data_IF_554813767620
#
_entry.id   IF_554813767620
#
_cell.length_a   1.000
_cell.length_b   1.000
_cell.length_c   1.000
_cell.angle_alpha   90.00
_cell.angle_beta   90.00
_cell.angle_gamma   90.00
#
_symmetry.space_group_name_H-M   'P 1'
#
loop_
_entity.id
_entity.type
_entity.pdbx_description
1 polymer ?
#
# COMPACT_ATOMS: atom_id res chain seq x y z
N UNK A 1 -39.20 12.69 29.42
CA UNK A 1 -39.09 11.46 28.29
C UNK A 1 -39.02 12.87 27.11
N UNK A 2 -39.29 13.46 26.57
CA UNK A 2 -39.59 14.00 25.28
C UNK A 2 -38.03 15.04 25.42
N UNK A 3 -37.37 15.32 26.03
CA UNK A 3 -35.83 15.74 25.87
C UNK A 3 -34.73 14.90 25.55
N UNK A 4 -34.62 13.74 26.52
CA UNK A 4 -34.21 12.98 26.49
C UNK A 4 -34.22 12.31 25.21
N UNK A 5 -35.27 12.15 24.40
CA UNK A 5 -35.42 11.72 23.06
C UNK A 5 -34.91 12.70 22.03
N UNK A 6 -35.17 13.57 22.23
CA UNK A 6 -34.52 15.02 21.25
C UNK A 6 -33.17 14.95 21.41
N UNK A 7 -32.20 14.95 22.52
CA UNK A 7 -31.26 14.50 22.69
C UNK A 7 -30.28 13.16 21.66
N UNK A 8 -30.90 12.41 22.21
CA UNK A 8 -30.30 10.85 21.56
C UNK A 8 -31.04 11.11 20.07
N UNK A 9 -31.80 11.18 19.52
CA UNK A 9 -32.01 11.93 18.05
C UNK A 9 -30.99 12.63 17.55
N UNK A 10 -30.37 13.87 18.27
CA UNK A 10 -29.85 14.83 17.57
C UNK A 10 -28.32 13.93 17.46
N UNK A 11 -27.60 13.46 18.44
CA UNK A 11 -26.68 12.69 18.82
C UNK A 11 -26.84 11.47 17.92
N UNK A 12 -27.73 10.75 17.72
CA UNK A 12 -27.60 9.83 16.24
C UNK A 12 -27.77 10.41 14.51
N UNK A 13 -28.15 11.29 14.60
CA UNK A 13 -28.53 12.33 13.28
C UNK A 13 -26.69 12.87 12.94
N UNK A 14 -26.03 13.21 14.48
CA UNK A 14 -25.08 13.78 14.29
C UNK A 14 -24.09 13.19 14.13
N UNK A 15 -24.31 11.62 14.63
CA UNK A 15 -23.20 10.85 14.09
C UNK A 15 -23.55 9.99 12.34
N UNK A 16 -24.72 10.02 12.25
CA UNK A 16 -25.06 9.40 11.05
C UNK A 16 -24.61 10.38 9.47
N UNK A 17 -24.41 11.79 10.07
CA UNK A 17 -24.26 12.62 8.80
C UNK A 17 -22.41 12.61 8.97
N UNK A 18 -21.97 12.75 9.76
CA UNK A 18 -20.59 12.71 10.27
C UNK A 18 -19.79 11.74 10.05
N UNK A 19 -19.86 10.97 10.61
CA UNK A 19 -19.06 9.12 11.05
C UNK A 19 -19.03 8.52 9.10
N UNK A 20 -20.06 8.68 8.10
CA UNK A 20 -19.44 8.36 6.06
C UNK A 20 -18.32 9.26 6.16
N UNK A 21 -17.82 11.06 6.40
CA UNK A 21 -16.90 11.72 5.78
C UNK A 21 -15.98 11.54 6.59
N UNK A 22 -16.27 11.04 8.11
CA UNK A 22 -14.55 10.88 8.98
C UNK A 22 -14.19 9.33 8.34
N UNK A 23 -14.86 8.50 8.21
CA UNK A 23 -14.64 6.79 7.34
C UNK A 23 -14.01 6.83 6.22
N UNK A 24 -14.53 8.31 4.91
CA UNK A 24 -14.14 8.05 3.87
C UNK A 24 -12.64 9.04 3.93
N UNK A 25 -12.37 10.20 4.70
CA UNK A 25 -11.24 10.44 4.98
C UNK A 25 -9.78 9.57 5.14
N UNK A 26 -10.76 8.92 6.62
CA UNK A 26 -9.68 7.79 6.84
C UNK A 26 -9.12 6.46 6.01
N UNK A 27 -9.98 6.37 5.42
CA UNK A 27 -9.88 5.69 3.60
C UNK A 27 -8.61 6.08 3.02
N UNK A 28 -8.94 7.08 2.21
CA UNK A 28 -8.53 8.27 1.71
C UNK A 28 -6.53 7.92 2.27
N UNK A 29 -6.69 8.40 3.38
CA UNK A 29 -5.16 8.93 4.57
C UNK A 29 -4.39 7.08 4.50
N UNK A 30 -5.09 6.21 4.82
CA UNK A 30 -4.55 4.86 4.40
C UNK A 30 -4.26 4.34 3.11
N UNK A 31 -5.13 4.61 2.38
CA UNK A 31 -4.31 4.41 0.76
C UNK A 31 -3.30 5.04 0.38
N UNK A 32 -3.20 6.36 0.90
CA UNK A 32 -2.31 7.25 0.44
C UNK A 32 -1.03 6.63 1.19
N UNK A 33 -0.94 6.60 2.68
CA UNK A 33 0.05 5.53 3.29
C UNK A 33 0.53 4.22 2.86
N UNK A 34 -0.13 3.49 2.46
CA UNK A 34 -0.21 2.19 2.12
C UNK A 34 0.42 2.51 0.68
N UNK A 35 0.35 3.33 -0.18
CA UNK A 35 0.72 3.51 -1.93
C UNK A 35 2.51 4.19 -0.84
N UNK A 36 2.57 4.62 -0.67
CA UNK A 36 3.92 5.36 0.12
C UNK A 36 4.69 4.58 0.70
N UNK A 37 4.74 3.79 1.50
CA UNK A 37 5.03 2.68 2.09
C UNK A 37 5.65 1.72 0.69
N UNK A 38 4.88 0.98 -0.16
CA UNK A 38 5.03 0.54 -1.31
C UNK A 38 5.87 1.41 -2.50
N UNK A 39 6.21 2.68 -2.03
CA UNK A 39 6.81 2.95 -3.18
C UNK A 39 8.29 3.57 -2.16
N UNK A 40 8.76 3.46 -1.13
CA UNK A 40 9.52 3.43 -0.53
C UNK A 40 10.48 1.88 -0.27
N UNK A 41 9.48 1.52 0.25
CA UNK A 41 9.82 -0.31 -0.04
C UNK A 41 10.97 -0.68 -1.12
N UNK A 42 10.30 -0.45 -2.35
CA UNK A 42 10.53 -0.61 -3.57
C UNK A 42 12.11 0.23 -4.37
N UNK A 43 11.83 1.30 -3.77
CA UNK A 43 13.42 2.21 -3.94
C UNK A 43 14.20 1.79 -2.60
N UNK A 44 14.25 1.50 -1.36
CA UNK A 44 14.81 0.62 -0.55
C UNK A 44 15.82 -0.27 -1.62
N UNK A 45 14.85 -1.46 -1.97
CA UNK A 45 15.20 -2.35 -2.86
C UNK A 45 15.75 -2.07 -3.86
N UNK A 46 15.58 -1.12 -4.95
CA UNK A 46 16.24 -0.38 -5.88
C UNK A 46 17.61 -0.33 -5.47
N UNK A 47 17.90 0.54 -4.46
CA UNK A 47 18.69 0.67 -3.88
C UNK A 47 19.91 -0.10 -3.41
N UNK A 48 19.19 -1.30 -3.05
CA UNK A 48 20.24 -2.24 -2.54
C UNK A 48 20.82 -3.22 -3.46
N UNK A 49 19.97 -3.20 -4.62
CA UNK A 49 20.53 -3.96 -5.82
C UNK A 49 21.52 -2.80 -6.82
N UNK A 50 21.27 -1.56 -6.52
CA UNK A 50 22.42 -0.32 -7.04
C UNK A 50 23.65 -0.58 -6.18
N UNK A 51 23.35 -0.95 -4.99
CA UNK A 51 25.12 -0.79 -3.88
C UNK A 51 25.45 -2.06 -4.36
N UNK A 52 24.54 -3.52 -4.51
CA UNK A 52 25.41 -4.38 -5.01
C UNK A 52 25.74 -5.00 -5.88
N UNK A 53 25.42 -4.21 -7.04
CA UNK A 53 26.18 -4.12 -8.36
C UNK A 53 27.30 -3.43 -8.54
N UNK A 54 27.61 -2.04 -7.44
CA UNK A 54 28.39 -1.42 -7.67
C UNK A 54 30.04 -2.00 -7.02
N UNK A 55 29.25 -2.64 -5.64
CA UNK A 55 30.21 -3.69 -4.80
C UNK A 55 30.63 -4.89 -5.81
N UNK A 56 29.88 -5.59 -6.64
CA UNK A 56 29.99 -6.58 -7.78
C UNK A 56 30.92 -6.54 -8.53
N UNK A 57 30.82 -5.36 -9.00
CA UNK A 57 31.79 -4.45 -10.16
C UNK A 57 33.70 -4.02 -9.68
N UNK A 58 33.48 -3.52 -8.19
CA UNK A 58 34.45 -3.28 -7.52
C UNK A 58 35.68 -4.15 -7.42
N UNK A 59 35.12 -5.50 -7.31
CA UNK A 59 35.36 -6.84 -6.92
C UNK A 59 36.16 -7.48 -7.90
N UNK A 60 35.96 -7.61 -9.37
CA UNK A 60 36.33 -7.79 -10.73
C UNK A 60 37.88 -7.32 -10.49
N UNK A 61 38.80 -8.32 -10.55
CA UNK A 61 40.30 -7.93 -10.55
C UNK A 61 41.21 -9.23 -10.96
N UNK A 62 40.11 -10.66 -11.64
CA UNK A 62 40.88 -11.87 -12.53
C UNK A 62 39.46 -12.67 -12.94
N UNK A 63 40.40 -13.07 -13.66
CA UNK A 63 38.72 -14.54 -14.34
C UNK A 63 37.83 -14.74 -13.21
N UNK A 64 38.43 -15.18 -12.17
CA UNK A 64 37.50 -16.05 -11.35
C UNK A 64 36.40 -14.99 -10.66
N UNK A 65 36.93 -13.68 -10.39
CA UNK A 65 35.72 -12.45 -9.93
C UNK A 65 34.90 -12.49 -11.10
N UNK A 66 35.18 -12.03 -12.54
CA UNK A 66 34.54 -11.63 -13.77
C UNK A 66 33.34 -13.08 -13.88
N UNK A 67 33.40 -14.96 -13.37
CA UNK A 67 32.57 -15.55 -12.79
C UNK A 67 31.63 -15.19 -11.93
N UNK A 68 32.24 -14.64 -10.35
CA UNK A 68 31.51 -14.41 -9.66
C UNK A 68 30.32 -13.54 -10.02
N UNK A 69 31.17 -11.95 -10.84
CA UNK A 69 29.91 -11.24 -10.95
C UNK A 69 28.76 -11.51 -12.32
N UNK A 70 29.09 -11.82 -13.00
CA UNK A 70 27.92 -12.88 -13.72
C UNK A 70 27.14 -13.47 -13.38
N UNK A 71 27.33 -14.26 -11.99
CA UNK A 71 26.26 -15.33 -11.17
C UNK A 71 25.50 -13.73 -10.42
N UNK A 72 25.96 -12.96 -9.40
CA UNK A 72 25.73 -12.13 -8.57
C UNK A 72 24.49 -11.28 -9.86
N UNK A 73 25.06 -10.67 -10.89
CA UNK A 73 24.18 -10.34 -12.27
C UNK A 73 23.05 -11.33 -12.27
N UNK A 74 23.04 -11.98 -12.66
CA UNK A 74 21.89 -13.50 -12.81
C UNK A 74 21.20 -13.40 -10.99
N UNK A 75 21.42 -13.02 -10.48
CA UNK A 75 20.99 -13.07 -8.92
C UNK A 75 19.94 -11.80 -8.54
N UNK A 76 20.42 -11.05 -9.24
CA UNK A 76 20.13 -9.46 -8.88
C UNK A 76 18.93 -9.63 -10.08
N UNK A 77 19.08 -9.87 -11.34
CA UNK A 77 17.97 -9.90 -11.98
C UNK A 77 16.30 -10.75 -11.75
N UNK A 78 16.73 -12.24 -10.92
CA UNK A 78 15.96 -12.63 -10.39
C UNK A 78 15.52 -12.38 -9.13
N UNK A 79 16.40 -11.14 -8.32
CA UNK A 79 15.36 -10.47 -7.09
C UNK A 79 14.48 -9.25 -7.93
N UNK A 80 15.41 -8.56 -8.91
CA UNK A 80 14.23 -7.48 -9.12
C UNK A 80 12.74 -8.12 -10.02
N UNK A 81 13.01 -9.45 -10.82
CA UNK A 81 11.73 -10.02 -11.15
C UNK A 81 10.78 -10.44 -10.04
N UNK A 82 11.62 -10.45 -9.20
CA UNK A 82 10.63 -11.13 -7.79
C UNK A 82 9.87 -9.75 -7.26
N UNK A 83 10.60 -8.93 -7.26
CA UNK A 83 10.40 -7.66 -6.44
C UNK A 83 9.59 -7.09 -7.46
N UNK A 84 9.16 -7.25 -8.40
CA UNK A 84 8.41 -6.07 -9.43
C UNK A 84 7.12 -7.21 -9.77
N UNK A 85 7.17 -8.45 -9.55
CA UNK A 85 5.99 -9.58 -9.27
C UNK A 85 5.07 -9.22 -7.95
N UNK A 86 5.90 -9.25 -6.64
CA UNK A 86 5.41 -8.75 -5.68
C UNK A 86 5.13 -7.35 -5.39
N UNK A 87 5.58 -5.95 -5.77
CA UNK A 87 5.07 -5.00 -5.88
C UNK A 87 3.56 -4.79 -6.26
N UNK A 88 3.35 -5.66 -7.60
CA UNK A 88 2.14 -5.57 -8.24
C UNK A 88 1.38 -6.40 -7.71
N UNK A 89 1.96 -7.49 -6.95
CA UNK A 89 0.47 -8.10 -6.00
C UNK A 89 0.34 -7.12 -4.92
N UNK A 90 1.18 -6.44 -4.38
CA UNK A 90 0.48 -5.72 -3.37
C UNK A 90 -0.03 -4.53 -3.70
N UNK A 91 0.17 -4.26 -4.86
CA UNK A 91 -0.98 -2.90 -5.84
C UNK A 91 -2.44 -3.26 -6.13
N UNK A 92 -2.21 -4.87 -6.67
CA UNK A 92 -3.75 -4.78 -6.75
C UNK A 92 -4.22 -5.52 -5.65
N UNK A 93 -3.41 -5.96 -4.87
CA UNK A 93 -4.56 -6.25 -3.18
C UNK A 93 -5.48 -4.70 -2.67
N UNK A 94 -3.82 -3.43 -2.73
CA UNK A 94 -4.78 -2.28 -1.87
C UNK A 94 -5.72 -1.62 -3.28
N UNK A 95 -5.77 -1.87 -4.41
CA UNK A 95 -6.52 -1.71 -5.14
C UNK A 95 -8.25 -2.03 -5.07
N UNK A 96 -8.10 -3.78 -4.71
CA UNK A 96 -9.01 -4.34 -4.48
C UNK A 96 -9.83 -3.67 -2.99
N UNK A 97 -8.99 -3.61 -1.82
CA UNK A 97 -9.34 -2.96 -0.44
C UNK A 97 -9.57 -2.03 -0.74
N UNK A 98 -9.22 -1.17 -1.17
CA UNK A 98 -9.74 0.18 -1.67
C UNK A 98 -11.46 0.00 -1.86
N UNK A 99 -11.22 -0.33 -2.73
CA UNK A 99 -12.80 -0.42 -3.95
C UNK A 99 -13.57 -1.12 -2.96
N UNK A 100 -13.31 -2.36 -2.00
CA UNK A 100 -14.10 -3.12 -1.46
C UNK A 100 -14.82 -2.03 0.29
N UNK A 101 -14.10 -1.35 0.67
CA UNK A 101 -13.87 -0.59 1.50
C UNK A 101 -14.97 0.38 1.31
N UNK A 102 -14.32 1.09 0.06
CA UNK A 102 -15.29 2.34 -0.65
C UNK A 102 -16.67 1.87 -0.68
N UNK A 103 -16.84 0.87 -1.38
CA UNK A 103 -18.55 0.28 -1.58
C UNK A 103 -19.46 -0.67 -0.45
N UNK A 104 -18.22 -0.64 1.01
CA UNK A 104 -18.58 -0.49 2.23
C UNK A 104 -19.31 0.57 2.60
N UNK A 105 -18.76 1.40 2.34
CA UNK A 105 -18.41 2.53 2.64
C UNK A 105 -20.00 3.77 1.87
N UNK A 106 -20.23 3.15 0.77
CA UNK A 106 -21.54 3.93 -0.17
C UNK A 106 -22.69 2.59 0.38
N UNK A 107 -22.42 1.89 0.84
CA UNK A 107 -23.75 0.62 1.51
C UNK A 107 -24.13 1.30 2.22
N UNK A 108 -23.06 1.69 3.69
CA UNK A 108 -23.37 2.00 4.90
C UNK A 108 -24.35 3.67 4.77
N UNK A 109 -23.70 4.26 3.49
CA UNK A 109 -24.27 5.52 3.85
C UNK A 109 -25.07 5.79 2.85
N UNK A 110 -26.10 5.09 2.43
CA UNK A 110 -27.20 4.80 1.70
C UNK A 110 -28.31 4.57 2.81
N UNK A 111 -29.40 5.38 2.52
CA UNK A 111 -30.28 5.65 3.74
C UNK A 111 -31.09 4.26 3.23
N UNK A 112 -31.35 3.32 4.78
CA UNK A 112 -32.02 2.02 4.80
C UNK A 112 -33.66 2.57 4.13
N UNK A 113 -33.65 2.47 2.40
CA UNK A 113 -35.32 2.72 2.21
C UNK A 113 -35.67 1.30 2.12
N UNK A 114 -36.58 1.33 3.63
CA UNK A 114 -37.49 0.88 3.74
C UNK A 114 -38.85 1.14 3.21
#
# INVERSE_FOLDING_TARGET
>A
MLYGDLFSNMNAQYKNVFEPYTKFNSLVAKNFADLTNLQLEAARNYANIGLAQMFANSEVKDMQSMVNCTTKQLETMNKLSQQMIEDGKKLATLTTEFKSEFEKLVSESMPNNK
#
